data_IF_965815964057
#
_entry.id   IF_965815964057
#
_cell.length_a   1.000
_cell.length_b   1.000
_cell.length_c   1.000
_cell.angle_alpha   90.00
_cell.angle_beta   90.00
_cell.angle_gamma   90.00
#
_symmetry.space_group_name_H-M   'P 1'
#
loop_
_entity.id
_entity.type
_entity.pdbx_description
1 polymer ?
#
# COMPACT_ATOMS: atom_id res chain seq x y z
N UNK A 1 -30.58 42.96 5.46
CA UNK A 1 -29.23 42.18 4.34
C UNK A 1 -27.79 41.82 5.80
N UNK A 2 -28.58 40.62 6.48
CA UNK A 2 -27.45 40.42 7.61
C UNK A 2 -27.94 39.11 7.99
N UNK A 3 -28.34 37.91 7.45
CA UNK A 3 -28.75 37.05 8.13
C UNK A 3 -27.96 35.66 7.67
N UNK A 4 -26.78 35.82 6.42
CA UNK A 4 -26.37 35.11 5.87
C UNK A 4 -24.72 35.02 6.05
N UNK A 5 -23.86 36.25 6.64
CA UNK A 5 -22.77 36.25 7.01
C UNK A 5 -22.45 34.93 8.58
N UNK A 6 -23.14 35.03 9.16
CA UNK A 6 -22.97 34.03 10.29
C UNK A 6 -22.99 32.89 9.82
N UNK A 7 -23.48 32.01 9.24
CA UNK A 7 -23.40 30.81 8.90
C UNK A 7 -22.22 30.34 8.18
N UNK A 8 -21.49 30.93 7.43
CA UNK A 8 -20.14 30.41 6.85
C UNK A 8 -19.47 30.53 7.84
N UNK A 9 -18.89 31.21 9.19
CA UNK A 9 -17.55 31.16 9.66
C UNK A 9 -18.10 30.35 10.92
N UNK A 10 -19.46 29.29 11.21
CA UNK A 10 -19.59 28.52 11.68
C UNK A 10 -19.29 26.97 11.51
N UNK A 11 -19.21 27.07 9.87
CA UNK A 11 -18.30 26.06 8.60
C UNK A 11 -17.45 25.95 9.07
N UNK A 12 -16.82 27.16 8.69
CA UNK A 12 -15.09 27.30 8.48
C UNK A 12 -14.21 26.74 9.68
N UNK A 13 -15.04 27.34 10.93
CA UNK A 13 -14.36 26.91 12.10
C UNK A 13 -14.86 25.38 12.60
N UNK A 14 -15.95 24.67 12.32
CA UNK A 14 -15.93 23.22 12.19
C UNK A 14 -15.51 22.32 11.07
N UNK A 15 -14.77 22.87 10.31
CA UNK A 15 -13.81 21.56 8.89
C UNK A 15 -12.52 22.25 9.55
N UNK A 16 -12.32 23.32 10.26
CA UNK A 16 -11.12 23.61 10.75
C UNK A 16 -10.71 22.49 12.14
N UNK A 17 -11.33 22.24 12.67
CA UNK A 17 -11.50 21.22 14.01
C UNK A 17 -11.68 20.41 13.85
N UNK A 18 -12.70 20.00 12.88
CA UNK A 18 -12.48 18.48 11.94
C UNK A 18 -10.77 18.21 11.95
N UNK A 19 -10.29 18.64 10.97
CA UNK A 19 -8.75 19.03 10.15
C UNK A 19 -8.00 18.54 11.33
N UNK A 20 -8.51 19.54 12.65
CA UNK A 20 -7.63 19.39 13.98
C UNK A 20 -7.41 18.20 14.58
N UNK A 21 -8.84 17.79 14.73
CA UNK A 21 -9.27 16.39 15.57
C UNK A 21 -9.02 15.18 14.71
N UNK A 22 -8.88 15.05 13.46
CA UNK A 22 -7.71 14.16 12.56
C UNK A 22 -6.35 13.90 13.22
N UNK A 23 -5.59 14.91 13.74
CA UNK A 23 -4.42 14.98 13.98
C UNK A 23 -4.20 14.45 15.36
N UNK A 24 -5.03 14.53 16.16
CA UNK A 24 -4.97 13.89 17.73
C UNK A 24 -5.51 12.32 17.89
N UNK A 25 -4.88 11.32 16.76
CA UNK A 25 -4.89 9.78 17.28
C UNK A 25 -3.87 9.38 16.58
N UNK A 26 -2.45 9.98 16.15
CA UNK A 26 -1.40 9.56 15.83
C UNK A 26 -0.84 8.54 17.16
N UNK A 27 -1.41 7.66 17.76
CA UNK A 27 -0.51 7.25 18.73
C UNK A 27 -1.32 6.10 18.82
N UNK A 28 -1.30 5.09 17.88
CA UNK A 28 -2.15 3.51 18.16
C UNK A 28 -1.19 2.85 16.80
N UNK A 29 -0.60 1.81 17.11
CA UNK A 29 -0.59 0.98 15.84
C UNK A 29 -1.05 0.77 14.25
N UNK A 30 -2.39 1.07 14.28
CA UNK A 30 -3.44 1.07 13.29
C UNK A 30 -3.23 2.25 12.74
N UNK A 31 -2.58 3.45 12.95
CA UNK A 31 -2.22 4.23 11.95
C UNK A 31 -1.37 4.22 10.88
N UNK A 32 -1.06 3.11 10.92
CA UNK A 32 0.31 2.57 9.73
C UNK A 32 -0.33 1.40 8.22
N UNK A 33 -1.61 1.85 8.51
CA UNK A 33 -2.40 0.70 7.37
C UNK A 33 -3.62 1.99 7.31
N UNK A 34 -3.66 3.03 7.92
CA UNK A 34 -4.90 3.96 7.75
C UNK A 34 -5.39 4.42 5.94
N UNK A 35 -3.62 4.32 5.42
CA UNK A 35 -3.24 4.64 4.20
C UNK A 35 -4.47 3.21 3.62
N UNK A 36 -4.43 2.16 3.56
CA UNK A 36 -4.75 1.22 3.16
C UNK A 36 -6.39 1.24 3.31
N UNK A 37 -7.13 1.42 4.51
CA UNK A 37 -8.46 1.75 5.11
C UNK A 37 -8.75 2.88 3.84
N UNK A 38 -8.36 4.00 3.83
CA UNK A 38 -8.86 5.45 3.32
C UNK A 38 -8.75 5.32 1.98
N UNK A 39 -7.77 4.79 1.43
CA UNK A 39 -7.60 4.83 -0.26
C UNK A 39 -7.20 3.31 -0.55
N UNK A 40 -8.66 2.38 -0.45
CA UNK A 40 -8.73 0.78 -0.68
C UNK A 40 -8.60 0.62 -2.19
N UNK A 41 -9.59 1.31 -2.66
CA UNK A 41 -10.20 1.15 -3.93
C UNK A 41 -8.28 1.62 -4.79
N UNK A 42 -7.20 2.70 -4.36
CA UNK A 42 -6.72 2.95 -5.24
C UNK A 42 -5.36 1.31 -5.05
N UNK A 43 -5.53 0.87 -4.17
CA UNK A 43 -4.55 -0.38 -3.89
C UNK A 43 -5.64 -1.76 -4.51
N UNK A 44 -6.59 -1.65 -4.67
CA UNK A 44 -7.37 -2.49 -5.68
C UNK A 44 -7.08 -2.53 -7.02
N UNK A 45 -7.09 -0.88 -7.36
CA UNK A 45 -6.89 -0.57 -8.92
C UNK A 45 -5.09 -1.06 -9.60
N UNK A 46 -3.85 -0.62 -8.66
CA UNK A 46 -2.82 -1.45 -8.69
C UNK A 46 -3.13 -2.73 -9.36
N UNK A 47 -4.23 -3.96 -7.57
CA UNK A 47 -3.68 -4.67 -8.04
C UNK A 47 -4.43 -5.30 -9.18
N UNK A 48 -5.18 -5.02 -9.97
CA UNK A 48 -5.78 -5.26 -11.53
C UNK A 48 -5.23 -4.70 -12.41
N UNK A 49 -4.27 -3.69 -12.42
CA UNK A 49 -3.52 -3.23 -13.25
C UNK A 49 -2.18 -3.92 -13.28
N UNK A 50 -1.83 -4.79 -12.14
CA UNK A 50 -0.62 -5.11 -11.99
C UNK A 50 -1.17 -6.86 -13.00
N UNK A 51 -2.11 -7.34 -12.17
CA UNK A 51 -2.67 -8.41 -12.61
C UNK A 51 -2.60 -8.70 -14.29
N UNK A 52 -3.39 -7.48 -15.19
CA UNK A 52 -3.10 -7.40 -16.63
C UNK A 52 -1.80 -6.99 -17.10
N UNK A 53 -0.84 -6.77 -16.49
CA UNK A 53 0.21 -6.47 -16.94
C UNK A 53 0.81 -7.73 -16.76
N UNK A 54 1.22 -8.32 -15.46
CA UNK A 54 1.61 -9.92 -15.45
C UNK A 54 1.11 -11.61 -16.48
N UNK A 55 0.11 -11.01 -16.35
CA UNK A 55 -0.89 -11.60 -18.00
C UNK A 55 -0.44 -11.72 -19.15
N UNK A 56 -0.34 -10.09 -19.52
CA UNK A 56 0.58 -9.89 -20.63
C UNK A 56 1.90 -10.58 -21.19
N UNK A 57 2.43 -10.61 -19.94
CA UNK A 57 4.31 -10.71 -19.96
C UNK A 57 4.24 -12.12 -20.10
N UNK A 58 3.91 -13.01 -19.22
CA UNK A 58 4.26 -14.58 -19.18
C UNK A 58 2.97 -15.33 -18.73
N UNK A 59 2.25 -16.46 -19.70
CA UNK A 59 2.21 -17.60 -19.57
C UNK A 59 3.08 -19.10 -19.51
N UNK A 60 4.25 -18.34 -19.27
CA UNK A 60 4.98 -19.49 -19.18
C UNK A 60 6.44 -19.43 -17.61
N UNK A 61 5.79 -18.43 -16.53
CA UNK A 61 6.72 -19.42 -15.32
C UNK A 61 6.17 -19.25 -14.14
N UNK A 62 5.86 -19.97 -13.01
CA UNK A 62 5.49 -20.24 -11.86
C UNK A 62 6.74 -19.94 -10.89
N UNK A 63 7.95 -18.72 -11.54
CA UNK A 63 8.70 -18.26 -10.83
C UNK A 63 8.48 -16.89 -10.47
N UNK A 64 7.78 -16.46 -10.10
CA UNK A 64 7.23 -15.21 -9.03
C UNK A 64 8.25 -14.51 -8.44
N UNK A 65 8.50 -13.53 -8.50
CA UNK A 65 9.18 -12.45 -7.60
C UNK A 65 9.44 -11.31 -8.25
N UNK A 66 8.30 -10.60 -9.20
CA UNK A 66 8.58 -9.69 -10.09
C UNK A 66 8.54 -8.11 -9.11
N UNK A 67 9.66 -7.19 -9.41
CA UNK A 67 9.16 -5.94 -8.98
C UNK A 67 8.46 -4.74 -10.13
N UNK A 68 7.34 -4.30 -9.45
CA UNK A 68 6.41 -3.86 -10.69
C UNK A 68 6.69 -2.55 -10.05
N UNK A 69 7.89 -1.83 -9.32
CA UNK A 69 7.61 -0.75 -8.66
C UNK A 69 9.15 -0.69 -7.57
N UNK A 70 10.12 0.06 -7.64
CA UNK A 70 11.44 -0.27 -6.51
C UNK A 70 11.93 1.31 -6.48
N UNK A 71 12.18 1.66 -5.32
CA UNK A 71 12.86 2.99 -4.88
C UNK A 71 14.02 2.44 -4.65
N UNK A 72 14.99 1.21 -4.81
CA UNK A 72 16.02 1.30 -4.33
C UNK A 72 17.13 2.09 -4.26
N UNK A 73 17.28 2.58 -3.12
CA UNK A 73 18.46 3.66 -3.05
C UNK A 73 19.61 3.58 -3.70
N UNK A 74 20.19 2.58 -4.39
CA UNK A 74 21.00 2.56 -5.35
C UNK A 74 20.97 2.53 -6.65
N UNK A 75 19.62 3.14 -6.94
CA UNK A 75 19.63 3.50 -8.59
C UNK A 75 18.83 5.02 -8.52
N UNK A 76 18.81 5.78 -9.33
CA UNK A 76 18.39 7.20 -9.54
C UNK A 76 16.47 7.04 -9.19
N UNK A 77 16.12 7.16 -8.44
CA UNK A 77 14.86 7.31 -8.00
C UNK A 77 13.88 6.28 -8.39
N UNK A 78 12.40 6.81 -8.91
CA UNK A 78 11.31 5.77 -9.03
C UNK A 78 11.77 4.66 -10.31
N UNK A 79 11.60 3.76 -10.00
CA UNK A 79 11.78 2.20 -10.99
C UNK A 79 10.65 2.05 -11.65
N UNK A 80 10.14 1.34 -12.52
CA UNK A 80 8.57 0.82 -13.07
C UNK A 80 9.38 -0.39 -13.58
N UNK A 81 8.58 -1.55 -13.37
CA UNK A 81 8.33 -2.40 -15.20
C UNK A 81 8.71 -2.35 -15.97
N UNK A 82 9.28 -2.75 -17.06
CA UNK A 82 9.42 -2.72 -18.36
C UNK A 82 7.98 -2.79 -18.71
N UNK A 83 7.17 -2.08 -19.04
CA UNK A 83 5.54 -2.16 -20.14
C UNK A 83 4.87 -1.86 -19.05
N UNK A 84 4.88 -1.20 -17.46
CA UNK A 84 4.17 -1.06 -16.94
C UNK A 84 3.55 0.50 -17.70
N UNK A 85 1.79 0.51 -17.43
CA UNK A 85 1.61 1.72 -18.40
C UNK A 85 1.49 2.86 -17.61
N UNK A 86 1.06 4.13 -18.30
CA UNK A 86 0.98 5.28 -17.36
C UNK A 86 -0.29 5.55 -16.01
N UNK A 87 -1.13 4.42 -16.64
CA UNK A 87 -2.42 4.31 -15.87
C UNK A 87 -1.64 3.58 -14.40
N UNK A 88 -0.81 2.21 -14.14
CA UNK A 88 -0.63 1.89 -13.41
C UNK A 88 0.96 2.93 -12.70
N UNK A 89 1.34 3.27 -13.36
CA UNK A 89 2.71 4.35 -12.93
C UNK A 89 1.95 5.36 -12.10
N UNK A 90 0.65 6.05 -12.34
CA UNK A 90 -0.14 7.41 -11.86
C UNK A 90 -0.70 6.70 -10.70
N UNK A 91 -0.89 5.41 -10.95
CA UNK A 91 -1.64 5.09 -9.61
C UNK A 91 -0.37 4.94 -8.64
N UNK A 92 0.22 4.24 -8.56
CA UNK A 92 1.50 4.05 -7.66
C UNK A 92 2.12 5.47 -7.21
N UNK A 93 1.97 6.11 -8.18
CA UNK A 93 2.57 7.70 -8.03
C UNK A 93 1.63 8.37 -7.06
N UNK A 94 0.36 8.14 -6.66
CA UNK A 94 -0.83 8.45 -5.81
C UNK A 94 -0.18 7.67 -4.21
N UNK A 95 -0.09 6.58 -4.46
CA UNK A 95 0.30 5.89 -3.13
C UNK A 95 1.60 6.07 -2.85
N UNK A 96 3.06 6.73 -3.66
CA UNK A 96 3.84 6.77 -3.13
C UNK A 96 3.53 8.73 -2.42
N UNK A 97 2.93 9.26 -3.23
CA UNK A 97 2.80 10.71 -2.43
C UNK A 97 1.91 10.58 -0.97
N UNK A 98 0.91 9.58 -1.38
CA UNK A 98 0.38 9.66 0.09
C UNK A 98 0.43 8.67 1.53
N UNK A 99 2.12 8.20 0.93
CA UNK A 99 2.87 7.36 2.17
C UNK A 99 3.81 8.45 2.28
N UNK A 100 4.23 9.68 1.70
CA UNK A 100 5.35 10.90 1.98
C UNK A 100 6.34 10.31 1.53
N UNK A 101 6.65 9.53 0.28
CA UNK A 101 8.17 8.74 -0.59
C UNK A 101 8.03 7.63 0.15
N UNK A 102 7.23 7.15 1.55
CA UNK A 102 7.77 6.04 2.51
C UNK A 102 7.59 4.02 1.32
N UNK A 103 6.62 4.13 0.36
CA UNK A 103 6.76 3.37 -0.33
C UNK A 103 7.78 2.91 -1.10
N UNK A 104 8.65 1.75 -0.59
CA UNK A 104 9.66 1.58 -0.99
C UNK A 104 9.39 0.39 -2.17
N UNK A 105 8.61 -0.50 -2.77
CA UNK A 105 8.62 -1.14 -3.98
C UNK A 105 7.21 -2.11 -3.79
N UNK A 106 6.89 -2.30 -4.86
CA UNK A 106 5.10 -3.03 -5.33
C UNK A 106 5.89 -4.23 -5.97
N UNK A 107 5.70 -5.51 -5.61
CA UNK A 107 6.08 -6.91 -6.01
C UNK A 107 4.81 -7.57 -6.05
N UNK A 108 4.79 -8.15 -7.00
CA UNK A 108 4.53 -9.38 -8.04
C UNK A 108 4.92 -10.86 -7.48
N UNK A 109 4.13 -11.50 -7.29
CA UNK A 109 4.62 -13.46 -7.15
C UNK A 109 3.17 -13.78 -7.43
N UNK A 110 3.55 -15.10 -7.90
CA UNK A 110 2.18 -16.18 -8.15
C UNK A 110 3.13 -17.14 -7.91
N UNK A 111 1.93 -18.15 -7.07
CA UNK A 111 2.33 -19.44 -6.28
C UNK A 111 1.17 -20.07 -6.30
N UNK A 112 1.27 -21.46 -7.09
CA UNK A 112 -0.14 -22.31 -7.18
C UNK A 112 -0.86 -21.80 -7.99
N UNK A 113 -0.87 -20.76 -9.16
CA UNK A 113 -1.47 -20.42 -10.02
C UNK A 113 -2.50 -19.03 -9.16
N UNK A 114 -1.90 -18.50 -7.81
CA UNK A 114 -2.90 -17.77 -7.33
C UNK A 114 -1.69 -16.22 -6.98
N UNK A 115 -2.34 -15.13 -7.12
CA UNK A 115 -1.68 -13.97 -7.40
C UNK A 115 -0.98 -13.56 -5.55
N UNK A 116 -0.57 -12.86 -5.51
CA UNK A 116 0.36 -12.53 -4.01
C UNK A 116 0.60 -11.35 -5.05
N UNK A 117 0.40 -9.81 -4.39
CA UNK A 117 0.87 -8.58 -4.23
C UNK A 117 1.26 -8.08 -2.66
N UNK A 118 2.51 -7.41 -2.97
CA UNK A 118 3.03 -6.87 -2.07
C UNK A 118 3.37 -5.43 -2.36
N UNK A 119 2.64 -4.42 -1.28
CA UNK A 119 3.16 -2.96 -1.62
C UNK A 119 4.06 -3.02 0.29
N UNK A 120 5.46 -2.66 0.08
CA UNK A 120 6.53 -2.63 1.39
C UNK A 120 6.58 -0.99 1.75
N UNK A 121 6.34 -0.65 2.74
CA UNK A 121 6.45 0.95 3.31
C UNK A 121 7.79 0.58 4.40
N UNK A 122 8.52 1.57 4.09
CA UNK A 122 10.03 2.06 5.22
C UNK A 122 9.61 2.74 6.06
N UNK A 123 8.66 3.37 6.98
CA UNK A 123 8.42 4.66 7.37
C UNK A 123 9.69 4.89 8.43
N UNK A 124 9.90 3.69 8.68
CA UNK A 124 11.20 3.88 10.25
C UNK A 124 12.68 3.31 9.99
N UNK A 125 12.99 3.12 8.09
CA UNK A 125 14.33 3.12 8.21
C UNK A 125 15.20 2.02 8.39
N UNK A 126 16.19 1.75 8.34
CA UNK A 126 17.27 0.96 8.19
C UNK A 126 17.25 0.23 10.13
N UNK A 127 16.65 0.94 11.01
CA UNK A 127 16.80 0.33 12.56
C UNK A 127 15.25 0.34 12.95
N UNK A 128 14.21 0.42 12.08
CA UNK A 128 12.92 -0.12 12.27
C UNK A 128 11.91 -0.91 11.68
N UNK A 129 10.59 -1.05 12.20
CA UNK A 129 10.10 -1.92 11.26
C UNK A 129 9.78 -1.69 9.90
N UNK A 130 9.41 -2.49 9.28
CA UNK A 130 8.96 -2.68 7.60
C UNK A 130 7.61 -3.36 7.91
N UNK A 131 6.69 -2.20 6.86
CA UNK A 131 5.08 -2.18 7.06
C UNK A 131 4.50 -2.72 5.74
N UNK A 132 3.95 -3.72 5.76
CA UNK A 132 3.45 -4.58 4.09
C UNK A 132 2.05 -4.61 4.35
N UNK A 133 1.14 -3.78 3.37
CA UNK A 133 -0.22 -4.03 3.30
C UNK A 133 0.19 -5.22 1.82
N UNK A 134 -0.30 -6.08 2.01
CA UNK A 134 -0.53 -7.40 0.98
C UNK A 134 -2.02 -8.11 0.50
N UNK A 135 -2.02 -7.96 -0.43
CA UNK A 135 -3.03 -9.11 -0.98
C UNK A 135 -2.86 -10.30 -1.91
N UNK A 136 -3.40 -11.16 -1.39
CA UNK A 136 -3.22 -12.68 -1.53
C UNK A 136 -4.72 -13.51 -2.46
N UNK A 137 -4.96 -13.92 -2.79
CA UNK A 137 -5.65 -14.74 -3.34
C UNK A 137 -6.15 -15.80 -2.51
N UNK A 138 -4.85 -15.73 -1.37
CA UNK A 138 -5.58 -17.39 -0.57
C UNK A 138 -4.77 -17.02 0.72
N UNK A 139 -5.20 -17.16 1.48
CA UNK A 139 -5.16 -16.70 3.03
C UNK A 139 -4.04 -17.92 3.92
N UNK A 140 -4.50 -18.92 3.25
CA UNK A 140 -3.01 -19.94 3.52
C UNK A 140 -1.60 -19.66 2.94
N UNK A 141 -1.30 -18.77 1.90
CA UNK A 141 -0.32 -18.31 1.38
C UNK A 141 0.24 -17.77 2.06
N UNK A 142 -0.64 -15.83 1.96
CA UNK A 142 0.17 -15.22 3.08
C UNK A 142 0.38 -15.62 4.63
N UNK A 143 -0.22 -16.81 5.16
CA UNK A 143 -0.24 -16.84 6.50
C UNK A 143 1.05 -17.97 6.29
N UNK A 144 1.31 -18.82 5.30
CA UNK A 144 2.66 -19.70 5.02
C UNK A 144 3.48 -18.66 4.79
N UNK A 145 4.03 -17.68 3.73
CA UNK A 145 4.65 -16.94 3.10
C UNK A 145 5.27 -16.41 4.33
N UNK A 146 4.59 -15.75 5.22
CA UNK A 146 5.48 -15.08 6.58
C UNK A 146 5.92 -16.10 7.35
N UNK A 147 5.27 -17.25 7.57
CA UNK A 147 5.30 -18.12 8.85
C UNK A 147 6.41 -19.01 8.96
N UNK A 148 7.06 -18.87 7.67
CA UNK A 148 8.39 -19.76 6.74
C UNK A 148 9.37 -18.99 7.45
N UNK A 149 9.27 -17.27 6.96
CA UNK A 149 10.40 -16.53 7.48
C UNK A 149 11.06 -16.21 8.61
N UNK A 150 12.34 -16.29 9.02
CA UNK A 150 13.10 -16.18 10.23
C UNK A 150 13.09 -15.26 11.20
N UNK A 151 12.44 -14.18 10.44
CA UNK A 151 11.83 -12.44 11.16
C UNK A 151 10.48 -12.65 11.98
N UNK A 152 10.24 -11.50 12.96
CA UNK A 152 9.56 -11.78 13.92
C UNK A 152 8.08 -10.88 13.21
N UNK A 153 7.34 -11.33 13.16
CA UNK A 153 5.87 -10.24 12.10
C UNK A 153 5.15 -10.62 12.66
N UNK A 154 4.20 -9.47 12.84
CA UNK A 154 2.62 -9.59 13.25
C UNK A 154 1.51 -9.29 12.36
N UNK A 155 0.76 -10.37 12.25
CA UNK A 155 -0.83 -10.34 10.62
C UNK A 155 -1.46 -9.75 11.15
N UNK A 156 -2.27 -8.50 10.66
CA UNK A 156 -3.80 -8.39 11.06
C UNK A 156 -4.15 -8.41 9.81
N UNK A 157 -5.28 -9.14 9.72
CA UNK A 157 -6.56 -9.07 8.77
C UNK A 157 -6.99 -8.10 8.15
N UNK A 158 -7.02 -7.93 7.15
CA UNK A 158 -7.75 -6.42 6.77
C UNK A 158 -9.52 -6.42 6.36
N UNK A 159 -9.42 -6.61 5.18
CA UNK A 159 -11.03 -6.98 4.49
C UNK A 159 -10.38 -7.67 2.88
N UNK A 160 -11.44 -8.63 2.59
CA UNK A 160 -11.25 -9.04 1.02
C UNK A 160 -9.87 -9.44 0.39
N UNK A 161 -9.18 -10.21 0.61
CA UNK A 161 -7.67 -10.89 0.78
C UNK A 161 -6.78 -10.03 1.38
N UNK A 162 -6.77 -9.04 1.73
CA UNK A 162 -5.81 -7.85 2.15
C UNK A 162 -5.22 -7.55 4.01
N UNK A 163 -4.39 -8.11 4.02
CA UNK A 163 -3.32 -8.11 5.60
C UNK A 163 -2.59 -6.80 5.40
N UNK A 164 -2.45 -6.55 6.64
CA UNK A 164 -1.17 -5.57 7.13
C UNK A 164 -0.25 -6.67 7.81
N UNK A 165 1.03 -6.30 7.62
CA UNK A 165 2.03 -7.02 8.29
C UNK A 165 2.66 -6.44 8.48
N UNK A 166 3.53 -6.43 9.92
CA UNK A 166 4.40 -5.32 10.49
C UNK A 166 5.92 -6.87 10.66
N UNK A 167 7.04 -6.42 10.15
CA UNK A 167 8.14 -7.05 10.25
C UNK A 167 9.08 -6.05 11.44
N UNK A 168 9.61 -7.11 12.02
CA UNK A 168 10.79 -6.27 13.07
C UNK A 168 12.26 -6.97 12.72
#
# INVERSE_FOLDING_TARGET
MGRTRIVFMGIAAAVIIVALGVIIKYNHSSAKYDIYRDHRELFAAVKEETELLMASLDNRSDIGNTFIYSNNGNAVGHQFLDGANESLQGKVGQIIALSEDKLNFVRYNRQDGKSLIRFVFDWEGEHGNTYHIVYCDSQDLAEKAYSEEPVKYKLDKLADGWYGIEIK
#
